data_IF_207201288648
#
_entry.id   IF_207201288648
#
_cell.length_a   1.000
_cell.length_b   1.000
_cell.length_c   1.000
_cell.angle_alpha   90.00
_cell.angle_beta   90.00
_cell.angle_gamma   90.00
#
_symmetry.space_group_name_H-M   'P 1'
#
loop_
_entity.id
_entity.type
_entity.pdbx_description
1 polymer ?
#
# COMPACT_ATOMS: atom_id res chain seq x y z
N UNK A 1 -2.86 0.44 -8.43
CA UNK A 1 -2.39 1.45 -8.09
C UNK A 1 -1.42 0.99 -6.67
N UNK A 2 -0.43 1.07 -7.38
CA UNK A 2 0.84 1.01 -6.33
C UNK A 2 1.83 2.16 -6.09
N UNK A 3 1.83 3.12 -5.30
CA UNK A 3 2.76 4.18 -5.38
C UNK A 3 3.95 3.59 -4.64
N UNK A 4 5.10 3.14 -5.71
CA UNK A 4 6.49 3.12 -4.81
C UNK A 4 6.86 4.68 -4.60
N UNK A 5 7.07 4.51 -2.95
CA UNK A 5 7.66 6.23 -1.95
C UNK A 5 9.26 5.09 -1.56
N UNK A 6 10.10 5.00 -2.49
CA UNK A 6 11.56 4.97 -1.99
C UNK A 6 11.68 6.63 -1.16
N UNK A 7 12.31 6.14 0.08
CA UNK A 7 12.63 7.61 1.01
C UNK A 7 13.49 8.31 0.06
N UNK A 8 13.27 9.48 -0.90
CA UNK A 8 13.92 10.70 -0.84
C UNK A 8 12.80 11.47 -1.62
N UNK A 9 12.85 12.22 -0.94
CA UNK A 9 11.47 13.17 -1.46
C UNK A 9 12.57 14.62 -1.59
N UNK A 10 12.25 15.50 -3.01
CA UNK A 10 12.82 16.33 -3.78
C UNK A 10 11.72 16.83 -4.68
N UNK A 11 11.03 17.84 -4.53
CA UNK A 11 10.25 18.10 -5.19
C UNK A 11 10.40 18.61 -6.54
N UNK A 12 9.83 18.35 -7.39
CA UNK A 12 10.09 18.83 -9.12
C UNK A 12 9.29 20.00 -8.88
N UNK A 13 9.24 21.65 -9.59
CA UNK A 13 8.25 22.09 -9.73
C UNK A 13 7.54 21.83 -11.08
N UNK A 14 6.22 21.59 -10.70
CA UNK A 14 5.06 21.43 -11.74
C UNK A 14 4.24 21.90 -12.35
N UNK A 15 4.73 22.71 -13.74
CA UNK A 15 4.03 23.84 -14.15
C UNK A 15 3.61 23.12 -15.61
N UNK A 16 1.76 23.34 -15.87
CA UNK A 16 1.00 23.04 -16.92
C UNK A 16 1.07 21.90 -17.73
N UNK A 17 -0.42 21.50 -17.77
CA UNK A 17 -1.31 21.04 -19.00
C UNK A 17 -0.54 19.74 -20.17
N UNK A 18 -0.35 18.52 -19.57
CA UNK A 18 -1.15 17.54 -20.73
C UNK A 18 -1.21 15.87 -19.89
N UNK A 19 -2.83 16.16 -20.28
CA UNK A 19 -3.08 14.43 -20.14
C UNK A 19 -3.53 13.97 -18.48
N UNK A 20 -4.67 13.58 -18.71
CA UNK A 20 -5.82 12.87 -17.77
C UNK A 20 -5.44 12.08 -16.70
N UNK A 21 -5.69 12.24 -15.17
CA UNK A 21 -5.18 11.22 -14.29
C UNK A 21 -3.02 11.29 -13.77
N UNK A 22 -2.97 10.39 -15.19
CA UNK A 22 -1.61 9.60 -14.75
C UNK A 22 -0.68 10.84 -14.31
N UNK A 23 -0.65 11.95 -14.75
CA UNK A 23 0.14 13.25 -14.35
C UNK A 23 -0.20 13.60 -13.06
N UNK A 24 -1.28 13.58 -12.52
CA UNK A 24 -1.52 13.77 -10.91
C UNK A 24 -1.12 13.13 -9.91
N UNK A 25 -1.09 11.99 -10.06
CA UNK A 25 0.08 11.03 -9.27
C UNK A 25 1.55 11.30 -8.94
N UNK A 26 2.26 11.57 -10.39
CA UNK A 26 3.41 12.15 -10.40
C UNK A 26 3.60 13.41 -9.62
N UNK A 27 2.42 14.48 -9.79
CA UNK A 27 2.36 15.93 -8.92
C UNK A 27 2.10 15.37 -7.95
N UNK A 28 1.72 14.71 -7.13
CA UNK A 28 0.99 14.05 -5.81
C UNK A 28 2.32 13.48 -5.35
N UNK A 29 3.55 13.58 -5.51
CA UNK A 29 4.63 12.84 -5.52
C UNK A 29 4.95 11.33 -4.96
N UNK A 30 3.87 10.88 -6.27
CA UNK A 30 4.33 9.26 -6.67
C UNK A 30 5.65 9.13 -7.65
N UNK A 31 6.39 8.78 -7.64
CA UNK A 31 8.17 8.25 -8.14
C UNK A 31 7.25 7.43 -9.37
N UNK A 32 6.73 6.35 -9.63
CA UNK A 32 5.93 6.03 -10.62
C UNK A 32 4.53 5.20 -10.78
N UNK A 33 3.99 4.98 -11.68
CA UNK A 33 2.86 4.87 -11.86
C UNK A 33 2.63 3.71 -12.71
N UNK A 34 2.30 2.26 -12.62
CA UNK A 34 1.87 1.25 -12.66
C UNK A 34 0.35 0.86 -13.19
N UNK A 35 0.10 0.71 -14.15
CA UNK A 35 -1.57 -0.14 -14.22
C UNK A 35 -1.41 -0.99 -14.14
N UNK A 36 -2.39 -1.39 -12.93
CA UNK A 36 -2.97 -2.61 -11.84
C UNK A 36 -3.77 -3.44 -13.02
N UNK A 37 -4.48 -2.99 -14.14
CA UNK A 37 -4.66 -4.21 -15.00
C UNK A 37 -3.64 -4.66 -16.11
N UNK A 38 -3.05 -4.30 -16.03
CA UNK A 38 -1.72 -5.21 -17.15
C UNK A 38 -1.38 -6.55 -16.17
N UNK A 39 -1.17 -7.18 -17.01
CA UNK A 39 -1.01 -8.78 -16.41
C UNK A 39 0.58 -8.72 -16.20
N UNK A 40 1.55 -7.99 -16.52
CA UNK A 40 3.04 -7.69 -16.18
C UNK A 40 3.09 -6.70 -14.73
N UNK A 41 1.86 -6.20 -14.02
CA UNK A 41 1.95 -5.09 -13.51
C UNK A 41 3.32 -5.46 -12.07
N UNK A 42 3.03 -6.72 -11.59
CA UNK A 42 3.83 -7.49 -10.49
C UNK A 42 5.24 -7.37 -11.19
N UNK A 43 5.61 -7.79 -12.19
CA UNK A 43 6.78 -7.98 -12.33
C UNK A 43 7.81 -6.66 -12.97
N UNK A 44 6.43 -5.61 -13.19
CA UNK A 44 7.35 -4.65 -13.83
C UNK A 44 7.70 -3.99 -12.46
N UNK A 45 6.63 -4.07 -11.52
CA UNK A 45 7.02 -3.71 -10.27
C UNK A 45 8.47 -3.86 -9.60
N UNK A 46 8.84 -5.27 -9.72
CA UNK A 46 9.84 -6.11 -9.13
C UNK A 46 11.22 -5.34 -10.12
N UNK A 47 11.11 -5.93 -11.30
CA UNK A 47 12.06 -5.07 -12.09
C UNK A 47 12.33 -3.77 -11.84
N UNK A 48 11.59 -2.82 -11.41
CA UNK A 48 11.86 -1.16 -10.66
C UNK A 48 12.36 -1.06 -9.77
N UNK A 49 11.90 -2.08 -8.76
CA UNK A 49 12.49 -2.36 -7.29
C UNK A 49 13.64 -3.38 -7.70
N UNK A 50 14.23 -3.19 -8.09
CA UNK A 50 15.54 -4.74 -8.29
C UNK A 50 15.28 -5.82 -7.53
N UNK A 51 13.71 -6.35 -7.64
CA UNK A 51 13.10 -7.05 -6.17
C UNK A 51 12.99 -6.92 -4.92
N UNK A 52 13.21 -5.62 -4.11
CA UNK A 52 13.94 -4.43 -2.80
C UNK A 52 12.41 -4.52 -2.63
N UNK A 53 11.43 -4.17 -2.99
CA UNK A 53 10.20 -3.84 -2.34
C UNK A 53 10.07 -3.75 -0.74
N UNK A 54 10.23 -3.24 -0.09
CA UNK A 54 10.18 -4.23 1.06
C UNK A 54 8.53 -3.68 1.84
N UNK A 55 7.74 -2.42 1.52
CA UNK A 55 6.74 -2.33 1.36
C UNK A 55 5.76 -2.25 0.64
N UNK A 56 4.51 -2.27 0.96
CA UNK A 56 3.34 -1.76 0.38
C UNK A 56 1.95 -1.30 0.47
N UNK A 57 1.72 -0.55 0.49
CA UNK A 57 -0.26 -0.15 0.61
C UNK A 57 -1.27 -0.14 0.16
N UNK A 58 -1.97 -1.00 0.08
CA UNK A 58 -3.13 -1.64 -0.41
C UNK A 58 -4.51 -0.08 -0.11
N UNK A 59 -4.43 0.44 -1.03
CA UNK A 59 -6.02 1.26 -0.29
C UNK A 59 -7.26 0.86 -1.11
N UNK A 60 -7.09 -0.24 -2.06
CA UNK A 60 -8.31 -0.84 -2.52
C UNK A 60 -8.91 -2.22 -1.49
N UNK A 61 -7.93 -2.81 -0.90
CA UNK A 61 -8.03 -4.14 0.08
C UNK A 61 -8.92 -4.99 -0.77
N UNK A 62 -8.95 -5.18 -1.74
CA UNK A 62 -9.75 -6.33 -2.93
C UNK A 62 -8.70 -7.15 -2.82
N UNK A 63 -9.35 -8.87 -2.93
CA UNK A 63 -8.27 -9.88 -3.08
C UNK A 63 -7.13 -10.14 -4.00
N UNK A 64 -7.45 -9.58 -5.23
CA UNK A 64 -6.71 -9.28 -6.33
C UNK A 64 -5.85 -8.15 -5.98
N UNK A 65 -5.73 -7.03 -5.26
CA UNK A 65 -5.32 -6.22 -5.44
C UNK A 65 -3.82 -6.42 -3.96
N UNK A 66 -4.61 -7.29 -2.74
CA UNK A 66 -3.85 -7.62 -2.17
C UNK A 66 -2.58 -8.66 -2.42
N UNK A 67 -3.57 -9.89 -3.21
CA UNK A 67 -2.39 -10.52 -3.83
C UNK A 67 -1.11 -9.68 -5.01
N UNK A 68 -1.69 -8.56 -5.66
CA UNK A 68 -0.81 -7.92 -6.61
C UNK A 68 0.11 -7.47 -5.48
N UNK A 69 -0.27 -6.93 -4.60
CA UNK A 69 0.93 -6.04 -3.59
C UNK A 69 1.89 -7.53 -3.17
N UNK A 70 1.25 -8.24 -3.09
CA UNK A 70 2.26 -9.53 -2.32
C UNK A 70 2.28 -10.04 -2.92
N UNK A 71 2.56 -10.47 -4.50
CA UNK A 71 3.76 -10.52 -5.86
C UNK A 71 4.66 -10.13 -5.83
N UNK A 72 4.48 -8.13 -5.67
CA UNK A 72 5.53 -7.32 -6.23
C UNK A 72 6.42 -7.20 -4.86
N UNK A 73 6.08 -7.39 -3.75
CA UNK A 73 6.84 -7.64 -2.66
C UNK A 73 7.70 -8.26 -2.69
N UNK A 74 9.42 -7.84 -2.31
CA UNK A 74 10.72 -8.71 -2.91
C UNK A 74 10.36 -9.83 -2.47
N UNK A 75 11.91 -10.57 -2.06
CA UNK A 75 12.04 -11.66 -1.71
C UNK A 75 12.16 -11.75 -0.12
N UNK A 76 12.85 -11.18 0.00
CA UNK A 76 12.54 -10.35 1.90
C UNK A 76 11.67 -10.28 2.50
N UNK A 77 11.76 -9.75 3.92
CA UNK A 77 11.00 -9.95 4.90
C UNK A 77 10.40 -8.64 4.55
N UNK A 78 8.47 -8.37 3.77
CA UNK A 78 8.47 -7.08 3.92
C UNK A 78 7.33 -6.86 4.59
N UNK A 79 6.38 -5.86 4.21
CA UNK A 79 4.96 -5.76 4.59
C UNK A 79 4.25 -4.88 3.75
N UNK A 80 3.03 -5.59 4.27
CA UNK A 80 1.59 -5.41 3.10
C UNK A 80 0.72 -4.44 4.22
N UNK A 81 0.48 -3.31 3.84
CA UNK A 81 -0.62 -2.62 4.57
C UNK A 81 -1.56 -2.05 4.43
N UNK A 82 -3.18 -2.67 4.64
CA UNK A 82 -4.70 -2.41 4.04
C UNK A 82 -5.09 -1.35 4.85
N UNK A 83 -5.95 -0.33 3.85
CA UNK A 83 -7.13 0.33 4.74
C UNK A 83 -8.39 -0.24 5.28
N UNK A 84 -8.66 -1.39 5.06
CA UNK A 84 -9.68 -2.54 5.15
C UNK A 84 -8.77 -3.67 6.09
N UNK A 85 -9.73 -4.35 6.70
CA UNK A 85 -9.18 -5.77 7.19
C UNK A 85 -9.09 -6.55 5.67
N UNK A 86 -7.56 -7.18 5.88
CA UNK A 86 -7.27 -8.27 4.91
C UNK A 86 -7.57 -9.66 5.09
N UNK A 87 -7.83 -10.26 4.08
CA UNK A 87 -8.62 -11.44 4.23
C UNK A 87 -7.23 -12.39 4.42
N UNK A 88 -7.82 -13.48 5.35
CA UNK A 88 -6.66 -14.48 5.73
C UNK A 88 -6.25 -15.29 4.89
N UNK A 89 -6.93 -15.77 3.99
CA UNK A 89 -6.83 -16.46 2.89
C UNK A 89 -5.43 -15.98 1.64
N UNK A 90 -5.29 -14.50 1.50
CA UNK A 90 -4.27 -13.72 0.64
C UNK A 90 -3.31 -13.71 1.83
N UNK A 91 -3.58 -13.53 3.08
CA UNK A 91 -2.27 -13.45 3.89
C UNK A 91 -1.38 -14.33 4.00
N UNK A 92 -2.11 -15.58 4.51
CA UNK A 92 -1.30 -17.14 4.48
C UNK A 92 -0.69 -17.67 3.48
N UNK A 93 -0.75 -16.87 2.00
CA UNK A 93 -0.06 -17.22 0.71
C UNK A 93 1.67 -16.84 1.19
N UNK A 94 2.31 -15.50 2.03
CA UNK A 94 3.23 -15.24 2.27
C UNK A 94 3.89 -15.11 3.53
N UNK A 95 3.06 -15.82 4.54
CA UNK A 95 2.85 -15.73 6.17
C UNK A 95 4.28 -15.62 5.99
N UNK A 96 5.25 -16.42 6.08
CA UNK A 96 6.73 -16.67 6.45
C UNK A 96 7.49 -14.73 5.87
N UNK A 97 6.94 -14.21 5.08
CA UNK A 97 7.88 -13.10 4.28
C UNK A 97 7.00 -11.84 4.43
N UNK A 98 5.92 -11.56 4.97
CA UNK A 98 5.23 -11.08 4.43
C UNK A 98 4.26 -11.04 5.30
N UNK A 99 4.59 -9.15 6.63
CA UNK A 99 3.76 -9.10 7.92
C UNK A 99 2.77 -8.52 7.34
N UNK A 100 1.10 -9.08 7.50
CA UNK A 100 0.28 -8.05 6.97
C UNK A 100 -0.05 -7.12 7.85
N UNK A 101 -0.63 -6.17 7.83
CA UNK A 101 -1.61 -4.95 8.29
C UNK A 101 -2.05 -4.31 8.44
N UNK A 102 -3.47 -3.58 9.00
CA UNK A 102 -4.10 -2.70 8.29
C UNK A 102 -4.29 -1.60 8.92
N UNK A 103 -4.87 -0.08 8.71
CA UNK A 103 -5.06 0.88 9.21
C UNK A 103 -6.04 0.92 9.65
N UNK A 104 -6.80 0.79 10.64
CA UNK A 104 -7.62 1.65 11.12
C UNK A 104 -7.39 3.41 11.44
N UNK A 105 -8.07 3.87 10.52
CA UNK A 105 -7.41 5.18 11.01
C UNK A 105 -8.19 6.16 11.85
N UNK A 106 -9.55 5.82 12.44
CA UNK A 106 -10.27 6.41 13.45
C UNK A 106 -9.80 6.30 15.20
N UNK A 107 -8.26 5.33 15.06
CA UNK A 107 -7.66 5.28 16.62
C UNK A 107 -6.92 6.79 16.83
N UNK A 108 -6.27 7.71 15.54
CA UNK A 108 -5.64 8.67 16.30
C UNK A 108 -6.38 10.07 16.82
N UNK A 109 -7.31 9.90 17.32
CA UNK A 109 -8.42 10.46 17.95
C UNK A 109 -8.04 9.93 19.77
N UNK A 110 -7.44 8.48 19.56
CA UNK A 110 -7.13 8.29 21.13
C UNK A 110 -8.52 7.89 21.96
N UNK A 111 -9.84 7.56 20.90
CA UNK A 111 -10.77 6.71 21.55
C UNK A 111 -11.21 5.98 21.24
N UNK A 112 -12.29 4.72 22.28
CA UNK A 112 -12.59 3.41 21.40
C UNK A 112 -13.31 3.48 19.88
N UNK A 113 -12.76 3.09 19.35
CA UNK A 113 -13.38 2.78 18.02
C UNK A 113 -14.75 1.98 18.38
N UNK A 114 -15.89 2.32 18.68
CA UNK A 114 -17.07 1.44 19.30
C UNK A 114 -17.56 0.86 17.61
N UNK A 115 -16.95 0.40 17.17
CA UNK A 115 -17.87 -0.26 16.11
C UNK A 115 -17.79 -2.15 15.74
N UNK A 116 -18.64 -2.65 14.90
CA UNK A 116 -18.61 -4.10 15.59
C UNK A 116 -17.64 -4.47 14.59
N UNK A 117 -17.25 -6.09 15.03
CA UNK A 117 -16.82 -6.96 14.06
C UNK A 117 -14.84 -6.51 14.42
N UNK A 118 -14.29 -6.95 13.16
CA UNK A 118 -13.23 -6.52 12.93
C UNK A 118 -12.50 -5.15 12.95
N UNK A 119 -13.71 -4.15 12.63
CA UNK A 119 -13.22 -2.27 12.92
C UNK A 119 -13.31 -2.10 14.24
N UNK A 120 -14.31 -2.71 14.98
CA UNK A 120 -13.98 -2.59 16.98
C UNK A 120 -12.57 -2.38 17.62
N UNK A 121 -12.36 -1.57 18.22
CA UNK A 121 -10.64 -1.78 18.80
C UNK A 121 -10.96 -0.46 20.03
N UNK A 122 -10.52 -0.79 21.21
CA UNK A 122 -9.77 0.15 22.15
C UNK A 122 -9.07 1.14 22.16
N UNK A 123 -8.97 2.17 22.41
CA UNK A 123 -7.97 3.22 22.74
C UNK A 123 -6.55 3.28 22.19
N UNK A 124 -6.23 2.84 21.19
CA UNK A 124 -4.42 3.07 21.01
C UNK A 124 -3.75 4.63 21.36
N UNK A 125 -2.92 4.63 22.48
CA UNK A 125 -2.38 5.33 22.67
C UNK A 125 -1.33 5.85 21.56
N UNK A 126 -0.70 4.83 20.73
CA UNK A 126 0.16 4.77 19.61
C UNK A 126 0.20 5.28 18.58
N UNK A 127 -1.17 5.85 18.32
CA UNK A 127 -1.45 5.40 17.01
C UNK A 127 -2.06 7.03 16.36
N UNK A 128 -1.65 8.00 17.91
CA UNK A 128 -1.77 9.26 17.51
C UNK A 128 -0.45 10.11 16.57
N UNK A 129 -0.37 10.42 15.62
CA UNK A 129 0.97 11.16 14.98
C UNK A 129 0.68 12.57 15.70
#
# INVERSE_FOLDING_TARGET
MLILANYRWSPPNCNLFALKLRSRLLCFGAERVFDYHSPTCAADIRAYTTNELACALDCVSQADTTQLCYVSIGRADGRCVSLEPFRDTVAQTRALTIEPSWIMVLSIFRKKVALEGEYGRDAQPKDRV
#
